data_IF_696484179184
#
_entry.id   IF_696484179184
#
_cell.length_a   1.000
_cell.length_b   1.000
_cell.length_c   1.000
_cell.angle_alpha   90.00
_cell.angle_beta   90.00
_cell.angle_gamma   90.00
#
_symmetry.space_group_name_H-M   'P 1'
#
loop_
_entity.id
_entity.type
_entity.pdbx_description
1 polymer ?
#
# COMPACT_ATOMS: atom_id res chain seq x y z
N UNK A 1 18.42 -9.58 -46.14
CA UNK A 1 17.67 -10.52 -44.82
C UNK A 1 17.45 -10.12 -43.42
N UNK A 2 16.65 -10.09 -43.00
CA UNK A 2 16.02 -9.57 -41.74
C UNK A 2 17.25 -10.17 -40.83
N UNK A 3 17.30 -9.28 -39.74
CA UNK A 3 17.94 -9.41 -38.29
C UNK A 3 17.49 -9.67 -37.44
N UNK A 4 16.51 -11.15 -37.30
CA UNK A 4 15.61 -11.31 -36.49
C UNK A 4 16.56 -10.66 -34.69
N UNK A 5 16.24 -10.10 -33.99
CA UNK A 5 16.30 -9.33 -32.90
C UNK A 5 15.94 -10.69 -31.92
N UNK A 6 16.88 -11.97 -31.30
CA UNK A 6 16.66 -12.53 -30.52
C UNK A 6 16.88 -12.06 -28.99
N UNK A 7 16.40 -10.95 -28.82
CA UNK A 7 16.56 -10.35 -27.12
C UNK A 7 14.90 -9.92 -26.60
N UNK A 8 14.05 -10.44 -27.36
CA UNK A 8 12.65 -10.65 -27.10
C UNK A 8 12.76 -11.98 -27.07
N UNK A 9 13.15 -12.20 -25.65
CA UNK A 9 13.12 -13.41 -24.71
C UNK A 9 11.84 -12.99 -23.87
N UNK A 10 10.62 -13.53 -24.34
CA UNK A 10 9.33 -13.21 -23.89
C UNK A 10 9.18 -13.99 -22.19
N UNK A 11 9.90 -12.99 -21.70
CA UNK A 11 8.96 -13.39 -20.09
C UNK A 11 8.31 -12.31 -19.71
N UNK A 12 6.81 -12.59 -20.19
CA UNK A 12 5.78 -11.75 -19.99
C UNK A 12 6.49 -11.54 -18.13
N UNK A 13 6.85 -9.80 -17.96
CA UNK A 13 7.27 -9.70 -17.23
C UNK A 13 5.79 -9.54 -15.64
N UNK A 14 6.19 -10.46 -15.31
CA UNK A 14 4.61 -11.14 -14.57
C UNK A 14 4.19 -10.01 -13.50
N UNK A 15 3.04 -9.15 -13.94
CA UNK A 15 2.88 -7.80 -13.07
C UNK A 15 2.56 -8.38 -11.86
N UNK A 16 3.70 -7.59 -10.55
CA UNK A 16 3.40 -8.14 -9.41
C UNK A 16 2.67 -7.08 -8.52
N UNK A 17 2.19 -8.18 -7.64
CA UNK A 17 1.47 -6.48 -7.08
C UNK A 17 2.38 -6.58 -5.93
N UNK A 18 2.62 -5.09 -5.47
CA UNK A 18 3.48 -4.94 -4.25
C UNK A 18 2.77 -5.08 -3.07
N UNK A 19 4.07 -5.43 -2.49
CA UNK A 19 4.44 -6.87 -0.71
C UNK A 19 3.74 -5.51 0.08
N UNK A 20 4.10 -4.17 0.33
CA UNK A 20 4.55 -3.24 0.83
C UNK A 20 2.83 -3.17 0.76
N UNK A 21 2.02 -2.77 -0.57
CA UNK A 21 0.74 -2.19 -0.52
C UNK A 21 -0.11 -3.85 0.43
N UNK A 22 0.03 -5.32 0.45
CA UNK A 22 -0.60 -6.27 0.87
C UNK A 22 -0.23 -6.16 2.67
N UNK A 23 0.87 -6.00 2.63
CA UNK A 23 1.62 -5.85 3.96
C UNK A 23 0.43 -4.27 5.20
N UNK A 24 0.51 -3.44 3.99
CA UNK A 24 0.06 -2.06 4.70
C UNK A 24 -1.65 -2.49 4.62
N UNK A 25 -2.23 -3.42 3.85
CA UNK A 25 -4.12 -3.56 3.55
C UNK A 25 -4.29 -4.44 5.31
N UNK A 26 -3.30 -5.48 5.56
CA UNK A 26 -2.87 -6.70 6.52
C UNK A 26 -3.42 -5.85 7.86
N UNK A 27 -2.38 -4.83 7.92
CA UNK A 27 -2.33 -4.00 9.07
C UNK A 27 -3.28 -3.16 9.60
N UNK A 28 -3.67 -2.32 8.11
CA UNK A 28 -5.23 -1.82 8.08
C UNK A 28 -6.19 -2.17 8.74
N UNK A 29 -6.56 -3.99 8.34
CA UNK A 29 -7.69 -4.99 8.56
C UNK A 29 -7.18 -5.22 9.84
N UNK A 30 -6.23 -5.17 10.99
CA UNK A 30 -6.13 -5.75 12.37
C UNK A 30 -5.79 -4.69 13.46
N UNK A 31 -6.11 -3.19 12.78
CA UNK A 31 -5.90 -2.24 13.71
C UNK A 31 -4.66 -1.58 13.75
N UNK A 32 -3.72 -2.25 13.25
CA UNK A 32 -2.28 -1.59 13.54
C UNK A 32 -2.36 -0.06 12.35
N UNK A 33 -2.84 1.06 12.70
CA UNK A 33 -2.85 2.07 11.82
C UNK A 33 -1.31 2.54 11.66
N UNK A 34 -0.23 2.63 12.74
CA UNK A 34 0.85 3.25 12.36
C UNK A 34 1.34 2.39 11.29
N UNK A 35 1.80 0.80 10.89
CA UNK A 35 2.34 -0.01 9.93
C UNK A 35 1.33 0.80 8.72
N UNK A 36 0.13 -0.10 8.62
CA UNK A 36 -0.76 0.49 7.80
C UNK A 36 -0.51 1.73 6.71
N UNK A 37 -0.36 2.45 8.06
CA UNK A 37 0.22 3.94 7.36
C UNK A 37 1.54 4.73 6.30
N UNK A 38 2.47 3.81 7.03
CA UNK A 38 3.55 3.50 6.80
C UNK A 38 3.81 2.76 5.59
N UNK A 39 3.61 1.16 5.29
CA UNK A 39 3.54 0.41 4.91
C UNK A 39 3.03 0.96 3.63
N UNK A 40 1.57 1.78 3.59
CA UNK A 40 0.40 2.07 2.69
C UNK A 40 1.18 2.91 1.58
N UNK A 41 1.78 4.27 2.48
CA UNK A 41 2.60 5.61 1.44
C UNK A 41 3.74 4.96 0.76
N UNK A 42 4.67 3.46 1.47
CA UNK A 42 5.77 3.48 0.40
C UNK A 42 4.67 2.26 -0.96
N UNK A 43 3.88 1.49 -0.57
CA UNK A 43 3.41 0.83 -1.37
C UNK A 43 2.90 1.76 -2.43
N UNK A 44 2.17 2.63 -2.10
CA UNK A 44 1.56 3.97 -3.32
C UNK A 44 2.42 4.59 -3.92
N UNK A 45 3.78 4.92 -3.41
CA UNK A 45 4.92 5.50 -4.66
C UNK A 45 5.42 4.39 -4.96
N UNK A 46 6.01 2.94 -4.96
CA UNK A 46 6.48 2.27 -5.75
C UNK A 46 5.86 1.40 -6.81
N UNK A 47 4.29 1.60 -6.33
CA UNK A 47 3.38 0.76 -7.33
C UNK A 47 3.14 2.38 -8.65
N UNK A 48 3.34 3.26 -8.33
CA UNK A 48 3.35 4.12 -9.15
C UNK A 48 4.41 4.96 -9.87
N UNK A 49 5.82 4.26 -9.09
CA UNK A 49 7.23 4.36 -10.31
C UNK A 49 8.28 3.12 -10.88
N UNK A 50 7.31 2.34 -10.62
CA UNK A 50 7.55 0.78 -11.28
C UNK A 50 6.95 -0.05 -12.38
N UNK A 51 7.12 0.20 -13.73
CA UNK A 51 6.46 -0.12 -14.85
C UNK A 51 5.93 -1.56 -14.39
N UNK A 52 6.10 -2.45 -13.56
CA UNK A 52 5.54 -4.32 -13.49
C UNK A 52 5.03 -4.09 -12.19
N UNK A 53 5.03 -2.98 -11.24
CA UNK A 53 4.59 -3.09 -9.55
C UNK A 53 2.93 -2.46 -9.90
N UNK A 54 2.44 -3.25 -9.65
CA UNK A 54 0.79 -3.12 -9.18
C UNK A 54 0.20 -2.96 -7.74
N UNK A 55 -0.59 -2.55 -7.11
CA UNK A 55 -1.25 -2.49 -6.26
C UNK A 55 -1.43 -1.10 -5.24
N UNK A 56 -1.04 0.18 -6.30
CA UNK A 56 -1.30 1.10 -5.92
C UNK A 56 -3.39 1.10 -5.20
N UNK A 57 -4.41 0.49 -5.57
CA UNK A 57 -5.80 0.65 -5.15
C UNK A 57 -5.98 0.43 -3.57
N UNK A 58 -4.81 -1.29 -3.30
CA UNK A 58 -4.60 -1.53 -1.93
C UNK A 58 -4.01 -0.57 -1.45
N UNK A 59 -2.71 0.06 -1.64
CA UNK A 59 -1.81 0.68 -0.73
C UNK A 59 -2.87 2.31 -0.36
N UNK A 60 -3.64 2.36 -1.28
CA UNK A 60 -4.83 4.04 -0.84
C UNK A 60 -5.59 3.34 0.04
N UNK A 61 -6.32 2.00 -0.13
CA UNK A 61 -7.27 1.63 0.71
C UNK A 61 -7.19 1.39 2.52
N UNK A 62 -5.29 0.85 2.62
CA UNK A 62 -4.88 1.00 3.52
C UNK A 62 -4.46 2.42 4.29
N UNK A 63 -3.87 2.97 3.73
CA UNK A 63 -4.03 4.63 3.86
C UNK A 63 -5.23 5.27 4.44
N UNK A 64 -6.28 4.96 3.49
CA UNK A 64 -7.57 5.51 4.01
C UNK A 64 -8.12 4.68 5.33
N UNK A 65 -8.15 3.40 5.33
CA UNK A 65 -7.98 2.86 6.87
C UNK A 65 -7.73 3.05 8.25
N UNK A 66 -5.98 2.86 7.72
CA UNK A 66 -5.24 3.65 9.21
C UNK A 66 -5.65 5.31 9.14
N UNK A 67 -5.75 5.74 8.43
CA UNK A 67 -6.01 7.36 9.08
C UNK A 67 -7.54 7.07 9.77
N UNK A 68 -8.37 6.86 8.89
CA UNK A 68 -9.64 6.49 10.04
C UNK A 68 -9.00 6.07 11.38
N UNK A 69 -8.74 5.02 11.52
CA UNK A 69 -8.35 4.09 12.63
C UNK A 69 -7.47 5.49 13.60
N UNK A 70 -6.87 5.79 13.12
CA UNK A 70 -5.88 6.73 13.74
C UNK A 70 -6.42 8.03 14.47
N UNK A 71 -7.80 8.32 13.52
CA UNK A 71 -8.74 9.45 13.51
C UNK A 71 -9.66 8.97 14.93
N UNK A 72 -9.86 7.84 14.85
CA UNK A 72 -11.08 7.18 15.96
C UNK A 72 -10.09 7.56 17.26
N UNK A 73 -9.10 6.88 17.46
CA UNK A 73 -7.98 6.32 18.45
C UNK A 73 -8.20 7.77 19.19
N UNK A 74 -7.53 9.00 18.31
CA UNK A 74 -7.29 10.72 18.66
C UNK A 74 -8.45 10.86 19.51
N UNK A 75 -9.99 10.85 18.74
CA UNK A 75 -11.09 11.29 19.03
C UNK A 75 -11.51 10.74 20.50
N UNK A 76 -11.27 9.34 20.67
CA UNK A 76 -11.32 8.71 21.87
C UNK A 76 -10.41 8.75 22.84
N UNK A 77 -9.19 9.55 23.16
CA UNK A 77 -8.40 10.16 23.46
C UNK A 77 -8.85 10.91 24.06
N UNK A 78 -9.37 12.22 23.17
CA UNK A 78 -9.62 13.42 23.33
C UNK A 78 -10.74 13.37 24.03
N UNK A 79 -12.05 12.79 23.82
CA UNK A 79 -13.13 12.55 24.44
C UNK A 79 -12.95 12.15 26.41
N UNK A 80 -11.72 11.43 26.65
CA UNK A 80 -11.53 10.56 27.47
C UNK A 80 -10.86 11.43 28.28
N UNK A 81 -10.38 12.30 28.09
CA UNK A 81 -9.58 13.48 28.59
C UNK A 81 -10.23 14.45 28.88
N UNK A 82 -11.60 15.15 27.83
CA UNK A 82 -11.84 15.62 28.12
C UNK A 82 -13.37 15.66 29.30
N UNK A 83 -13.77 14.42 29.61
CA UNK A 83 -14.13 13.85 30.34
C UNK A 83 -14.12 13.35 32.26
N UNK A 84 -12.23 13.44 32.54
CA UNK A 84 -11.71 13.83 33.41
C UNK A 84 -11.55 14.85 33.62
#
# INVERSE_FOLDING_TARGET
MVAVDETDFGIDTVERTNVCAIVALFCALTGLFIPALVFGAIGYVESGGREYETGSGLAVAALILGAIELTAVVVAAVVLVSLH
#
